data_IF_815190214497
#
_entry.id   IF_815190214497
#
_cell.length_a   1.000
_cell.length_b   1.000
_cell.length_c   1.000
_cell.angle_alpha   90.00
_cell.angle_beta   90.00
_cell.angle_gamma   90.00
#
_symmetry.space_group_name_H-M   'P 1'
#
loop_
_entity.id
_entity.type
_entity.pdbx_description
1 polymer ?
#
# COMPACT_ATOMS: atom_id res chain seq x y z
N UNK A 1 -7.54 -22.83 -11.45
CA UNK A 1 -8.23 -22.58 -12.23
C UNK A 1 -9.43 -21.62 -11.14
N UNK A 2 -9.40 -21.13 -10.21
CA UNK A 2 -10.43 -20.90 -9.13
C UNK A 2 -11.15 -19.36 -9.60
N UNK A 3 -10.13 -18.91 -9.96
CA UNK A 3 -10.80 -17.35 -10.32
C UNK A 3 -11.66 -17.25 -10.96
N UNK A 4 -12.19 -17.75 -12.23
CA UNK A 4 -12.25 -17.57 -13.00
C UNK A 4 -13.41 -18.62 -13.14
N UNK A 5 -13.57 -19.72 -12.08
CA UNK A 5 -15.34 -20.48 -11.41
C UNK A 5 -15.99 -19.66 -10.64
N UNK A 6 -15.34 -18.86 -9.52
CA UNK A 6 -16.44 -18.40 -8.75
C UNK A 6 -16.93 -17.16 -9.71
N UNK A 7 -18.20 -16.64 -10.18
CA UNK A 7 -18.39 -15.39 -10.53
C UNK A 7 -18.71 -14.19 -9.29
N UNK A 8 -18.30 -14.50 -7.59
CA UNK A 8 -18.56 -13.87 -7.08
C UNK A 8 -16.95 -12.85 -7.18
N UNK A 9 -15.67 -13.87 -7.37
CA UNK A 9 -14.69 -13.40 -7.42
C UNK A 9 -14.14 -12.25 -8.83
N UNK A 10 -15.52 -12.31 -9.83
CA UNK A 10 -14.71 -11.18 -11.37
C UNK A 10 -15.31 -10.05 -10.62
N UNK A 11 -15.84 -9.59 -9.92
CA UNK A 11 -16.02 -8.17 -9.89
C UNK A 11 -15.02 -7.46 -9.08
N UNK A 12 -14.07 -8.33 -8.31
CA UNK A 12 -13.21 -8.12 -7.50
C UNK A 12 -11.96 -8.35 -8.62
N UNK A 13 -11.72 -9.02 -9.68
CA UNK A 13 -10.78 -8.81 -10.97
C UNK A 13 -10.97 -8.04 -11.65
N UNK A 14 -12.34 -7.03 -11.80
CA UNK A 14 -12.72 -5.94 -12.51
C UNK A 14 -11.95 -4.95 -11.92
N UNK A 15 -11.88 -4.64 -10.79
CA UNK A 15 -10.97 -3.97 -9.21
C UNK A 15 -9.82 -3.38 -9.98
N UNK A 16 -9.12 -5.21 -9.80
CA UNK A 16 -7.72 -5.37 -10.13
C UNK A 16 -7.21 -4.82 -11.18
N UNK A 17 -7.63 -4.82 -12.18
CA UNK A 17 -7.57 -4.61 -13.83
C UNK A 17 -7.65 -2.72 -13.82
N UNK A 18 -8.89 -2.35 -13.31
CA UNK A 18 -8.93 -1.26 -13.22
C UNK A 18 -8.18 -0.06 -12.34
N UNK A 19 -7.46 -0.78 -11.35
CA UNK A 19 -6.29 -0.15 -10.56
C UNK A 19 -4.98 -0.56 -11.24
N UNK A 20 -4.96 -1.31 -11.93
CA UNK A 20 -3.41 -1.35 -12.31
C UNK A 20 -3.43 -1.00 -13.71
N UNK A 21 -4.41 -0.72 -14.79
CA UNK A 21 -4.73 -0.07 -15.42
C UNK A 21 -4.82 1.72 -15.68
N UNK A 22 -5.54 2.04 -14.32
CA UNK A 22 -4.86 3.44 -13.41
C UNK A 22 -3.74 3.20 -12.87
N UNK A 23 -2.97 2.34 -12.44
CA UNK A 23 -1.45 2.80 -12.43
C UNK A 23 -0.56 3.11 -13.74
N UNK A 24 -0.74 2.71 -14.66
CA UNK A 24 -0.06 2.57 -16.18
C UNK A 24 -0.09 3.60 -17.03
N UNK A 25 -1.50 4.36 -16.42
CA UNK A 25 -1.85 5.41 -16.95
C UNK A 25 -1.23 6.57 -16.46
N UNK A 26 -1.48 6.46 -15.25
CA UNK A 26 -1.05 7.66 -14.14
C UNK A 26 0.99 7.56 -14.26
N UNK A 27 1.38 6.63 -14.41
CA UNK A 27 2.78 6.70 -14.74
C UNK A 27 3.39 7.12 -16.18
N UNK A 28 2.90 6.78 -17.25
CA UNK A 28 2.77 7.22 -18.23
C UNK A 28 2.33 8.82 -18.26
N UNK A 29 1.12 9.52 -17.89
CA UNK A 29 1.36 10.86 -17.61
C UNK A 29 2.73 11.57 -17.34
N UNK A 30 2.65 10.62 -15.95
CA UNK A 30 3.72 11.26 -15.35
C UNK A 30 5.47 11.41 -15.99
N UNK A 31 5.26 10.30 -16.78
CA UNK A 31 6.65 10.43 -17.49
C UNK A 31 6.12 10.90 -18.84
N UNK A 32 5.22 11.73 -19.16
CA UNK A 32 5.27 12.42 -20.58
C UNK A 32 5.66 13.86 -20.23
N UNK A 33 6.40 14.84 -20.82
CA UNK A 33 6.44 15.75 -20.59
C UNK A 33 5.87 16.76 -21.03
N UNK A 34 4.74 17.45 -20.40
CA UNK A 34 4.03 18.01 -20.69
C UNK A 34 4.68 19.67 -20.66
N UNK A 35 5.00 21.04 -21.71
CA UNK A 35 5.15 22.25 -21.39
C UNK A 35 4.90 23.15 -19.94
N UNK A 36 5.86 23.36 -19.59
CA UNK A 36 5.71 24.25 -18.45
C UNK A 36 4.74 25.01 -18.33
N UNK A 37 4.01 25.10 -17.44
CA UNK A 37 2.33 25.49 -16.83
C UNK A 37 1.14 25.25 -17.79
N UNK A 38 1.06 24.64 -19.03
CA UNK A 38 0.58 23.81 -19.39
C UNK A 38 0.19 22.13 -19.16
N UNK A 39 0.35 22.05 -18.32
CA UNK A 39 -0.43 20.71 -17.22
C UNK A 39 -1.93 20.61 -17.41
N UNK A 40 -2.13 19.42 -17.87
CA UNK A 40 -3.90 19.73 -17.82
C UNK A 40 -4.75 18.58 -16.77
N UNK A 41 -3.54 17.49 -16.46
CA UNK A 41 -3.89 17.03 -15.09
C UNK A 41 -3.72 17.53 -13.89
N UNK A 42 -3.34 18.99 -13.84
CA UNK A 42 -2.64 19.66 -12.61
C UNK A 42 -4.47 20.67 -12.47
N UNK A 43 -5.02 21.08 -13.63
CA UNK A 43 -6.39 21.48 -13.67
C UNK A 43 -7.14 20.45 -13.15
N UNK A 44 -7.38 19.41 -13.65
CA UNK A 44 -7.86 18.38 -13.40
C UNK A 44 -8.17 17.80 -11.79
N UNK A 45 -6.94 17.66 -11.46
CA UNK A 45 -7.29 17.71 -9.87
C UNK A 45 -7.32 18.39 -9.16
N UNK A 46 -7.38 19.92 -9.72
CA UNK A 46 -7.73 21.01 -8.81
C UNK A 46 -9.46 20.67 -8.56
N UNK A 47 -10.44 19.98 -9.27
CA UNK A 47 -11.47 20.05 -9.26
C UNK A 47 -11.98 18.70 -8.54
N UNK A 48 -11.03 18.29 -8.38
CA UNK A 48 -11.57 16.92 -7.28
C UNK A 48 -11.40 17.37 -5.47
N UNK A 49 -12.50 16.95 -4.79
CA UNK A 49 -12.62 17.16 -3.55
C UNK A 49 -11.29 16.67 -2.78
N UNK A 50 -10.53 16.05 -2.81
CA UNK A 50 -8.93 16.09 -2.70
C UNK A 50 -8.30 16.74 -3.30
N UNK A 51 -8.51 18.13 -3.81
CA UNK A 51 -7.70 18.79 -4.90
C UNK A 51 -5.90 18.66 -3.97
N UNK A 52 -5.57 19.32 -3.19
CA UNK A 52 -4.63 19.62 -2.06
C UNK A 52 -3.84 18.03 -2.12
N UNK A 53 -4.18 17.26 -1.69
CA UNK A 53 -3.56 15.55 -1.62
C UNK A 53 -3.19 14.56 -3.05
N UNK A 54 -4.13 15.26 -3.91
CA UNK A 54 -3.73 14.67 -5.19
C UNK A 54 -3.09 15.48 -5.88
N UNK A 55 -3.11 16.83 -5.90
CA UNK A 55 -1.91 18.09 -6.48
C UNK A 55 -0.78 17.52 -5.96
N UNK A 56 -0.35 17.07 -4.45
CA UNK A 56 1.00 16.61 -3.15
C UNK A 56 1.27 15.45 -3.98
N UNK A 57 0.56 14.68 -3.92
CA UNK A 57 0.98 13.21 -4.68
C UNK A 57 1.32 13.39 -6.15
N UNK A 58 0.62 14.18 -7.31
CA UNK A 58 1.13 14.08 -8.49
C UNK A 58 2.01 15.05 -8.65
N UNK A 59 2.48 16.00 -7.94
CA UNK A 59 3.63 16.76 -8.21
C UNK A 59 4.42 15.99 -7.65
N UNK A 60 4.85 15.40 -6.57
CA UNK A 60 5.79 14.27 -6.34
C UNK A 60 6.47 13.52 -6.80
N UNK A 61 5.55 12.93 -8.06
CA UNK A 61 5.94 11.76 -8.89
C UNK A 61 6.16 12.76 -10.23
N UNK A 62 5.57 13.66 -10.29
CA UNK A 62 5.99 14.99 -11.52
C UNK A 62 7.72 14.86 -11.77
N UNK A 63 8.12 15.20 -10.23
CA UNK A 63 9.07 15.90 -9.78
C UNK A 63 10.41 14.93 -10.43
N UNK A 64 9.87 13.28 -10.61
CA UNK A 64 10.58 12.74 -10.84
C UNK A 64 10.61 11.63 -12.54
N UNK A 65 10.10 13.09 -13.40
CA UNK A 65 9.70 12.51 -14.81
C UNK A 65 11.03 12.41 -15.49
N UNK A 66 12.00 12.97 -15.05
CA UNK A 66 13.49 12.98 -15.86
C UNK A 66 14.30 11.33 -14.83
N UNK A 67 13.54 11.05 -14.15
CA UNK A 67 14.46 9.46 -13.52
C UNK A 67 14.21 8.60 -13.48
N UNK A 68 13.14 8.12 -14.51
CA UNK A 68 12.49 7.03 -15.03
C UNK A 68 13.17 5.71 -14.02
N UNK A 69 14.48 5.67 -13.72
CA UNK A 69 15.18 4.32 -13.30
C UNK A 69 14.61 4.33 -11.59
N UNK A 70 15.01 5.88 -11.26
CA UNK A 70 14.52 5.83 -10.03
C UNK A 70 12.64 5.19 -9.45
N UNK A 71 12.00 6.12 -10.73
CA UNK A 71 10.40 5.94 -10.19
C UNK A 71 9.89 3.72 -10.54
N UNK A 72 10.54 3.14 -11.70
CA UNK A 72 10.78 1.91 -11.82
C UNK A 72 11.34 0.76 -10.50
N UNK A 73 12.45 1.80 -10.08
CA UNK A 73 13.12 0.65 -9.12
C UNK A 73 12.32 1.13 -7.78
N UNK A 74 11.61 1.94 -7.27
CA UNK A 74 10.51 1.86 -6.28
C UNK A 74 9.27 1.28 -6.53
N UNK A 75 8.90 1.47 -7.58
CA UNK A 75 7.69 0.37 -8.00
C UNK A 75 8.06 -1.16 -7.80
N UNK A 76 9.28 -1.20 -8.63
CA UNK A 76 9.66 -2.92 -8.33
C UNK A 76 9.81 -2.89 -7.01
N UNK A 77 10.52 -2.76 -5.59
CA UNK A 77 10.69 -2.27 -4.81
C UNK A 77 9.40 -3.08 -3.74
N UNK A 78 8.39 -1.87 -4.31
CA UNK A 78 6.91 -2.04 -3.78
C UNK A 78 6.20 -3.14 -4.58
N UNK A 79 6.35 -3.71 -5.24
CA UNK A 79 5.64 -5.33 -5.54
C UNK A 79 6.37 -6.11 -4.90
N UNK A 80 7.63 -6.35 -4.85
CA UNK A 80 8.56 -7.22 -4.32
C UNK A 80 8.78 -7.20 -2.61
N UNK A 81 8.10 -6.16 -2.25
CA UNK A 81 7.70 -5.91 -0.71
C UNK A 81 5.71 -6.60 -0.93
N UNK A 82 4.62 -6.43 -1.30
CA UNK A 82 3.59 -7.01 -1.58
C UNK A 82 4.06 -7.97 -1.80
N UNK A 83 5.03 -9.18 -2.45
CA UNK A 83 4.69 -10.01 -2.93
C UNK A 83 5.46 -10.80 -1.55
N UNK A 84 6.37 -10.50 -0.90
CA UNK A 84 6.43 -11.23 0.32
C UNK A 84 5.77 -10.82 1.94
N UNK A 85 4.59 -9.75 1.49
CA UNK A 85 3.78 -9.95 2.58
C UNK A 85 2.59 -11.03 2.27
N UNK A 86 2.40 -11.13 0.19
CA UNK A 86 1.61 -11.98 -0.12
C UNK A 86 2.04 -13.67 0.35
N UNK A 87 2.99 -13.51 0.51
CA UNK A 87 3.63 -14.91 1.08
C UNK A 87 3.91 -15.60 2.30
N UNK A 88 4.15 -14.06 3.36
CA UNK A 88 3.82 -14.52 4.99
C UNK A 88 2.29 -14.46 4.88
N UNK A 89 1.28 -14.25 4.42
CA UNK A 89 -0.30 -14.51 3.99
C UNK A 89 -0.32 -15.82 4.11
N UNK A 90 0.42 -16.60 2.96
CA UNK A 90 -0.09 -17.67 2.46
C UNK A 90 0.40 -18.90 3.31
N UNK A 91 1.40 -18.28 4.40
CA UNK A 91 2.36 -19.47 5.13
C UNK A 91 1.14 -19.36 6.42
N UNK A 92 1.14 -18.20 7.03
CA UNK A 92 -0.04 -18.44 7.70
C UNK A 92 -1.13 -19.41 7.94
N UNK A 93 -1.80 -18.72 6.59
CA UNK A 93 -2.87 -19.55 6.41
C UNK A 93 -2.82 -21.06 6.06
N UNK A 94 -1.39 -21.29 5.45
CA UNK A 94 -1.19 -23.07 5.97
C UNK A 94 -1.26 -23.58 6.85
N UNK A 95 -0.17 -22.82 8.17
CA UNK A 95 -0.09 -22.85 9.24
C UNK A 95 -1.66 -23.36 10.31
N UNK A 96 -2.60 -22.44 10.22
CA UNK A 96 -3.68 -22.39 10.45
C UNK A 96 -4.80 -23.61 9.68
N UNK A 97 -4.29 -24.39 8.96
CA UNK A 97 -4.96 -25.45 8.77
C UNK A 97 -5.47 -25.46 7.40
N UNK A 98 -5.24 -24.50 6.50
CA UNK A 98 -6.39 -24.28 5.39
C UNK A 98 -4.88 -24.78 3.96
N UNK A 99 -5.31 -25.74 4.09
CA UNK A 99 -3.65 -26.45 2.78
C UNK A 99 -4.35 -26.29 1.08
N UNK A 100 -5.08 -26.21 1.06
CA UNK A 100 -6.09 -26.33 -0.25
C UNK A 100 -6.60 -24.48 -0.70
N UNK A 101 -6.06 -24.22 0.07
CA UNK A 101 -5.85 -22.49 -0.92
C UNK A 101 -4.63 -22.41 -1.81
N UNK A 102 -5.19 -21.82 -2.97
CA UNK A 102 -4.08 -21.80 -3.97
C UNK A 102 -3.21 -20.67 -3.71
N UNK A 103 -2.07 -20.69 -4.00
CA UNK A 103 -1.36 -19.29 -3.82
C UNK A 103 -1.86 -17.93 -4.49
N UNK A 104 -2.39 -18.13 -5.74
CA UNK A 104 -2.80 -17.41 -6.93
C UNK A 104 -3.86 -16.82 -5.71
N UNK A 105 -4.66 -17.62 -5.45
CA UNK A 105 -5.88 -16.90 -4.70
C UNK A 105 -5.35 -15.77 -3.49
N UNK A 106 -4.91 -16.22 -3.11
CA UNK A 106 -3.60 -15.45 -1.68
C UNK A 106 -3.21 -13.83 -2.11
N UNK A 107 -2.48 -14.19 -3.37
CA UNK A 107 -2.31 -12.96 -3.85
C UNK A 107 -3.21 -11.69 -4.59
N UNK A 108 -4.22 -12.46 -4.97
CA UNK A 108 -5.74 -11.80 -5.21
C UNK A 108 -6.19 -11.07 -4.23
N UNK A 109 -6.65 -12.11 -2.86
CA UNK A 109 -7.16 -11.63 -1.62
C UNK A 109 -6.44 -10.49 -1.04
N UNK A 110 -5.18 -10.63 -0.76
CA UNK A 110 -3.96 -9.90 0.01
C UNK A 110 -3.85 -8.34 0.00
N UNK A 111 -3.87 -7.92 -1.66
CA UNK A 111 -3.94 -6.59 -1.56
C UNK A 111 -5.05 -5.63 -1.51
N UNK A 112 -6.16 -6.29 -2.06
CA UNK A 112 -7.61 -6.16 -1.48
C UNK A 112 -7.57 -5.96 -0.33
N UNK A 113 -7.61 -7.15 1.01
CA UNK A 113 -7.77 -6.58 2.58
C UNK A 113 -6.62 -5.36 2.85
N UNK A 114 -5.33 -5.20 2.30
CA UNK A 114 -4.55 -4.03 2.52
C UNK A 114 -4.74 -2.99 2.21
N UNK A 115 -5.71 -2.57 1.07
CA UNK A 115 -6.39 -1.60 0.78
C UNK A 115 -7.58 -1.20 1.67
N UNK A 116 -8.23 -2.09 2.09
CA UNK A 116 -9.43 -1.54 3.33
C UNK A 116 -8.79 -0.72 4.36
N UNK A 117 -7.40 -2.14 4.60
CA UNK A 117 -6.60 -1.64 6.23
C UNK A 117 -5.99 -0.19 6.33
N UNK A 118 -6.02 0.21 4.62
CA UNK A 118 -5.18 1.83 5.16
C UNK A 118 -6.02 2.68 4.83
N UNK A 119 -7.15 2.64 4.76
CA UNK A 119 -8.53 3.20 4.71
C UNK A 119 -8.69 3.43 6.45
N UNK A 120 -8.21 4.75 6.96
CA UNK A 120 -8.29 4.95 9.04
C UNK A 120 -9.76 5.27 9.62
N UNK A 121 -10.19 4.33 9.19
CA UNK A 121 -11.85 4.31 9.77
C UNK A 121 -11.60 3.86 11.34
N UNK A 122 -10.69 2.84 11.82
CA UNK A 122 -10.16 2.26 12.80
C UNK A 122 -8.92 2.02 13.29
N UNK A 123 -8.54 2.16 14.59
CA UNK A 123 -7.03 2.51 15.11
C UNK A 123 -5.97 1.47 14.59
N UNK A 124 -5.21 1.55 13.56
CA UNK A 124 -4.36 0.67 13.10
C UNK A 124 -4.89 -0.24 12.14
N UNK A 125 -6.30 0.40 11.60
CA UNK A 125 -6.77 -0.60 10.79
C UNK A 125 -7.41 -2.19 10.98
N UNK A 126 -7.10 -2.65 12.46
CA UNK A 126 -7.32 -3.98 12.80
C UNK A 126 -9.00 -4.16 13.19
N UNK A 127 -9.47 -3.46 13.10
CA UNK A 127 -10.96 -3.47 13.24
C UNK A 127 -11.43 -3.79 12.03
N UNK A 128 -11.29 -3.07 10.78
CA UNK A 128 -11.71 -2.91 9.52
C UNK A 128 -11.17 -4.22 8.75
N UNK A 129 -9.38 -4.32 9.35
CA UNK A 129 -8.72 -5.46 8.47
C UNK A 129 -9.37 -7.21 9.13
N UNK A 130 -9.99 -6.98 10.09
CA UNK A 130 -11.03 -8.00 10.50
C UNK A 130 -11.57 -8.59 9.75
N UNK A 131 -12.51 -7.78 9.70
CA UNK A 131 -13.87 -7.87 8.53
C UNK A 131 -13.71 -8.05 7.60
N UNK A 132 -12.63 -7.42 6.81
CA UNK A 132 -12.55 -7.38 5.62
C UNK A 132 -11.99 -8.85 4.74
N UNK A 133 -10.70 -8.88 5.92
CA UNK A 133 -10.04 -10.72 5.49
C UNK A 133 -11.03 -11.51 5.66
N UNK A 134 -11.91 -11.93 6.81
CA UNK A 134 -12.82 -12.74 6.88
C UNK A 134 -14.07 -12.28 5.94
N UNK A 135 -14.85 -11.40 5.30
CA UNK A 135 -15.42 -11.46 4.36
C UNK A 135 -14.56 -12.04 2.94
N UNK A 136 -13.60 -11.37 2.53
CA UNK A 136 -12.67 -12.06 1.69
C UNK A 136 -12.13 -13.73 1.16
N UNK A 137 -11.77 -13.88 2.35
CA UNK A 137 -11.77 -15.40 2.77
C UNK A 137 -13.36 -16.18 2.21
N UNK A 138 -14.23 -16.03 2.58
CA UNK A 138 -15.85 -16.51 2.51
C UNK A 138 -16.13 -16.30 1.21
N UNK A 139 -15.65 -15.36 0.36
CA UNK A 139 -15.80 -15.07 -0.91
C UNK A 139 -15.03 -16.17 -1.65
N UNK A 140 -13.90 -16.58 -1.29
CA UNK A 140 -12.95 -17.79 -2.13
C UNK A 140 -13.43 -19.13 -1.45
N UNK A 141 -14.90 -19.28 -0.11
CA UNK A 141 -14.84 -20.55 -0.02
C UNK A 141 -14.19 -21.19 1.03
N UNK A 142 -13.52 -20.06 1.84
CA UNK A 142 -12.41 -20.44 3.06
C UNK A 142 -13.39 -20.19 4.27
N UNK A 143 -13.18 -20.00 5.62
CA UNK A 143 -13.08 -19.92 6.62
C UNK A 143 -12.19 -19.17 7.40
N UNK A 144 -12.39 -18.37 8.25
CA UNK A 144 -11.34 -18.09 9.44
C UNK A 144 -10.36 -17.04 8.80
N UNK A 145 -11.08 -16.34 7.60
CA UNK A 145 -9.64 -14.82 7.10
C UNK A 145 -9.66 -13.98 8.34
N UNK A 146 -10.49 -14.15 9.38
CA UNK A 146 -10.02 -12.81 10.83
C UNK A 146 -9.22 -13.06 11.16
N UNK A 147 -9.12 -14.48 11.71
CA UNK A 147 -7.80 -15.25 12.50
C UNK A 147 -6.80 -15.50 12.15
N UNK A 148 -6.48 -15.42 10.50
CA UNK A 148 -5.46 -15.30 9.90
C UNK A 148 -4.87 -13.99 9.84
N UNK A 149 -5.77 -12.85 9.59
CA UNK A 149 -5.55 -11.54 9.68
C UNK A 149 -5.13 -11.52 11.15
N UNK A 150 -5.60 -11.67 12.14
CA UNK A 150 -5.13 -11.50 13.25
C UNK A 150 -3.59 -12.18 13.59
N UNK A 151 -3.56 -13.49 13.43
CA UNK A 151 -2.55 -13.93 13.49
C UNK A 151 -1.07 -13.42 12.61
N UNK A 152 -1.48 -12.50 11.33
CA UNK A 152 0.01 -12.30 10.49
C UNK A 152 -0.55 -10.20 11.37
N UNK A 153 -0.87 -10.04 12.25
CA UNK A 153 -0.76 -8.56 12.84
C UNK A 153 0.26 -8.89 14.11
N UNK A 154 -0.26 -9.72 14.52
CA UNK A 154 0.85 -10.52 15.56
C UNK A 154 2.48 -10.78 14.95
N UNK A 155 2.26 -11.28 14.16
CA UNK A 155 3.37 -11.85 13.56
C UNK A 155 4.28 -10.73 12.80
N UNK A 156 3.33 -9.96 12.59
CA UNK A 156 4.49 -8.16 12.09
C UNK A 156 4.51 -7.30 13.10
N UNK A 157 3.94 -7.38 14.54
CA UNK A 157 3.76 -6.38 16.02
C UNK A 157 5.00 -6.77 16.42
N UNK A 158 5.13 -8.55 16.02
CA UNK A 158 6.43 -8.90 16.88
C UNK A 158 7.84 -8.72 15.79
N UNK A 159 7.90 -8.22 14.91
CA UNK A 159 9.11 -8.05 14.20
C UNK A 159 9.38 -6.70 14.11
N UNK A 160 8.16 -5.98 14.07
CA UNK A 160 8.51 -4.18 14.36
C UNK A 160 8.82 -3.72 15.93
N UNK A 161 8.83 -4.55 16.86
CA UNK A 161 8.97 -4.55 17.97
C UNK A 161 10.29 -4.96 18.30
N UNK A 162 11.00 -5.46 17.40
CA UNK A 162 12.48 -5.51 17.28
C UNK A 162 13.12 -4.02 16.86
N UNK A 163 12.49 -3.31 15.87
CA UNK A 163 13.08 -2.25 15.52
C UNK A 163 12.93 -1.12 16.59
N UNK A 164 12.00 -1.39 18.06
CA UNK A 164 12.43 -0.49 19.63
C UNK A 164 13.51 -0.73 20.19
N UNK A 165 14.34 -2.13 19.85
CA UNK A 165 15.59 -2.36 20.40
C UNK A 165 16.62 -1.36 19.81
N UNK A 166 17.10 -0.99 18.67
CA UNK A 166 17.88 0.20 18.51
C UNK A 166 17.47 1.45 18.62
N UNK A 167 16.08 1.64 18.84
CA UNK A 167 15.20 2.81 19.52
C UNK A 167 15.57 2.91 20.78
N UNK A 168 15.81 2.20 21.43
CA UNK A 168 15.57 2.62 23.30
C UNK A 168 17.33 2.88 22.88
N UNK A 169 18.22 1.40 22.56
CA UNK A 169 19.62 1.74 22.86
C UNK A 169 20.40 2.86 22.31
N UNK A 170 19.48 3.76 21.61
CA UNK A 170 20.55 4.96 20.90
C UNK A 170 19.88 6.19 21.32
N UNK A 171 18.67 6.25 21.72
CA UNK A 171 17.54 7.51 22.00
C UNK A 171 17.87 8.32 22.65
N UNK A 172 19.10 8.36 23.85
CA UNK A 172 19.48 8.65 24.56
C UNK A 172 21.11 9.82 23.57
N UNK A 173 21.55 9.83 22.84
CA UNK A 173 22.95 9.89 21.77
C UNK A 173 22.58 10.82 20.89
N UNK A 174 20.98 11.03 20.70
CA UNK A 174 20.78 11.32 19.61
C UNK A 174 20.41 12.95 19.98
N UNK A 175 21.41 13.80 19.92
CA UNK A 175 21.52 15.26 19.87
C UNK A 175 20.55 16.29 18.80
N UNK A 176 19.30 16.29 18.16
CA UNK A 176 19.08 17.00 16.99
C UNK A 176 19.72 18.36 17.16
N UNK A 177 20.45 18.24 15.95
CA UNK A 177 21.07 19.32 16.16
C UNK A 177 20.58 21.24 16.03
N UNK A 178 20.71 21.57 16.89
CA UNK A 178 20.24 23.07 17.26
C UNK A 178 20.61 24.39 16.16
N UNK A 179 20.62 23.83 15.18
CA UNK A 179 20.97 24.31 13.64
C UNK A 179 19.50 24.12 12.89
N UNK A 180 18.77 22.76 13.35
CA UNK A 180 17.97 22.81 11.97
C UNK A 180 16.63 23.57 12.54
N UNK A 181 16.31 23.61 13.68
CA UNK A 181 15.39 24.30 13.64
C UNK A 181 15.17 25.83 12.97
N UNK A 182 16.62 26.43 13.13
CA UNK A 182 16.61 27.65 12.13
C UNK A 182 16.28 27.55 10.68
N UNK A 183 16.88 26.72 10.09
CA UNK A 183 17.13 25.79 8.66
C UNK A 183 15.43 25.99 8.34
N UNK A 184 14.31 25.17 9.28
CA UNK A 184 13.00 25.19 8.84
C UNK A 184 12.55 26.14 8.92
N UNK A 185 12.85 27.32 9.69
CA UNK A 185 12.06 28.62 10.06
C UNK A 185 12.63 29.72 8.68
N UNK A 186 13.41 29.32 8.54
CA UNK A 186 14.09 29.87 7.36
C UNK A 186 13.55 29.65 5.97
N UNK A 187 12.80 28.27 6.25
CA UNK A 187 12.55 28.20 4.87
C UNK A 187 11.40 28.41 4.81
N UNK A 188 10.44 28.81 6.04
CA UNK A 188 8.90 28.74 5.87
C UNK A 188 8.63 30.51 6.08
N UNK A 189 9.66 31.38 5.46
CA UNK A 189 9.49 32.82 5.39
C UNK A 189 9.77 32.70 3.83
N UNK A 190 10.36 31.98 3.25
CA UNK A 190 10.83 32.71 1.94
C UNK A 190 9.81 32.07 1.16
#
# INVERSE_FOLDING_TARGET
>A
ELILSQERLHSLAWIIVALFGGTVIFYSIVLFPFKEGRDPFLRLFQRLPASKFSIKVYSAFKSYQHQKTTLFLTLFLSIGLHTLIALIFFQVTNLMGIKEMELATQFFLMPIGLITVAIPIAPGGIGVGHAAFESLYQLAGFSGGADIFNLFIIVQLGVFLLGGIPYFLYSSNYQIPKNSEKMFEEEAEK
#
